data_IF_263751723773
#
_entry.id   IF_263751723773
#
_cell.length_a   1.000
_cell.length_b   1.000
_cell.length_c   1.000
_cell.angle_alpha   90.00
_cell.angle_beta   90.00
_cell.angle_gamma   90.00
#
_symmetry.space_group_name_H-M   'P 1'
#
loop_
_entity.id
_entity.type
_entity.pdbx_description
1 polymer ?
#
# COMPACT_ATOMS: atom_id res chain seq x y z
N UNK A 1 -69.25 11.70 13.17
CA UNK A 1 -68.23 11.20 12.89
C UNK A 1 -68.42 9.49 12.23
N UNK A 2 -68.59 8.60 11.08
CA UNK A 2 -68.61 7.09 11.12
C UNK A 2 -67.01 6.40 11.56
N UNK A 3 -67.61 5.10 12.22
CA UNK A 3 -66.51 4.82 12.42
C UNK A 3 -65.15 4.03 11.63
N UNK A 4 -65.93 4.21 9.93
CA UNK A 4 -65.37 4.29 8.81
C UNK A 4 -64.36 5.20 8.63
N UNK A 5 -64.74 6.14 9.05
CA UNK A 5 -63.78 7.43 8.74
C UNK A 5 -62.61 7.78 9.57
N UNK A 6 -62.74 7.22 10.72
CA UNK A 6 -61.17 7.05 11.72
C UNK A 6 -60.23 6.20 11.30
N UNK A 7 -61.32 4.67 10.96
CA UNK A 7 -60.11 3.66 10.56
C UNK A 7 -59.41 3.76 9.39
N UNK A 8 -60.41 4.47 8.20
CA UNK A 8 -59.49 5.35 7.50
C UNK A 8 -58.20 6.07 7.44
N UNK A 9 -58.82 7.60 7.84
CA UNK A 9 -57.79 8.19 8.23
C UNK A 9 -56.43 7.00 8.99
N UNK A 10 -57.03 6.60 10.29
CA UNK A 10 -56.14 5.95 10.70
C UNK A 10 -55.07 5.40 10.00
N UNK A 11 -55.30 4.66 9.33
CA UNK A 11 -55.02 3.60 8.03
C UNK A 11 -53.87 4.29 7.24
N UNK A 12 -54.62 5.46 6.86
CA UNK A 12 -53.79 6.19 5.89
C UNK A 12 -52.25 7.39 6.42
N UNK A 13 -53.07 7.62 7.87
CA UNK A 13 -51.58 8.33 8.39
C UNK A 13 -50.66 7.32 8.91
N UNK A 14 -51.03 6.08 9.00
CA UNK A 14 -50.26 4.67 9.45
C UNK A 14 -49.47 4.55 8.26
N UNK A 15 -49.84 4.15 7.36
CA UNK A 15 -49.11 4.50 6.08
C UNK A 15 -48.34 5.08 5.92
N UNK A 16 -48.74 6.47 5.65
CA UNK A 16 -47.11 7.28 5.63
C UNK A 16 -46.55 7.04 6.60
N UNK A 17 -46.78 7.66 7.70
CA UNK A 17 -45.51 7.42 8.94
C UNK A 17 -44.71 6.23 8.80
N UNK A 18 -45.15 4.81 8.29
CA UNK A 18 -44.57 3.29 7.67
C UNK A 18 -43.99 3.58 6.87
N UNK A 19 -44.11 4.67 5.70
CA UNK A 19 -43.80 4.76 4.39
C UNK A 19 -42.05 5.75 4.57
N UNK A 20 -42.70 6.70 5.89
CA UNK A 20 -41.38 8.09 5.94
C UNK A 20 -40.18 6.83 6.31
N UNK A 21 -40.36 6.26 7.47
CA UNK A 21 -39.37 5.57 8.50
C UNK A 21 -39.30 4.74 7.57
N UNK A 22 -39.77 3.56 6.89
CA UNK A 22 -38.94 2.86 5.66
C UNK A 22 -38.58 3.28 4.72
N UNK A 23 -38.56 4.01 4.27
CA UNK A 23 -37.37 5.43 3.40
C UNK A 23 -36.27 5.85 3.91
N UNK A 24 -36.65 5.91 5.14
CA UNK A 24 -35.53 6.79 6.10
C UNK A 24 -34.47 5.53 6.08
N UNK A 25 -34.88 4.31 6.78
CA UNK A 25 -33.94 2.94 7.08
C UNK A 25 -33.32 2.56 6.00
N UNK A 26 -34.58 2.71 4.68
CA UNK A 26 -33.58 2.30 3.70
C UNK A 26 -32.15 2.63 3.07
N UNK A 27 -32.73 4.20 2.82
CA UNK A 27 -31.82 5.21 2.68
C UNK A 27 -30.51 5.06 3.31
N UNK A 28 -30.00 5.16 4.73
CA UNK A 28 -29.54 5.46 5.48
C UNK A 28 -28.71 3.58 5.22
N UNK A 29 -29.69 2.22 5.07
CA UNK A 29 -28.91 0.92 4.92
C UNK A 29 -28.13 1.66 3.64
N UNK A 30 -28.60 1.60 2.41
CA UNK A 30 -28.05 1.68 1.17
C UNK A 30 -26.61 2.57 1.39
N UNK A 31 -26.58 3.48 2.16
CA UNK A 31 -25.73 4.58 2.07
C UNK A 31 -24.47 3.33 3.14
N UNK A 32 -24.88 3.08 3.83
CA UNK A 32 -23.79 2.39 4.86
C UNK A 32 -23.69 1.08 3.81
N UNK A 33 -24.37 0.29 2.96
CA UNK A 33 -24.00 -1.09 2.42
C UNK A 33 -22.61 -0.22 0.65
N UNK A 34 -23.27 1.00 0.55
CA UNK A 34 -22.33 1.61 -0.88
C UNK A 34 -21.09 2.28 0.09
N UNK A 35 -20.67 2.07 1.21
CA UNK A 35 -19.41 2.58 1.83
C UNK A 35 -18.69 1.21 2.02
N UNK A 36 -19.39 0.29 2.54
CA UNK A 36 -18.87 -0.91 2.99
C UNK A 36 -18.33 -1.55 1.62
N UNK A 37 -18.77 -1.74 0.13
CA UNK A 37 -18.76 -1.88 -1.20
C UNK A 37 -17.28 -1.18 -1.43
N UNK A 38 -17.58 0.14 -1.41
CA UNK A 38 -16.23 0.91 -1.12
C UNK A 38 -14.95 0.95 -0.92
N UNK A 39 -15.22 0.56 0.71
CA UNK A 39 -14.09 0.07 1.78
C UNK A 39 -13.53 -1.17 1.53
N UNK A 40 -14.59 -1.91 0.70
CA UNK A 40 -13.80 -3.67 0.20
C UNK A 40 -13.04 -3.61 -0.82
N UNK A 41 -13.63 -2.51 -1.81
CA UNK A 41 -12.40 -2.16 -3.13
C UNK A 41 -11.05 -1.55 -2.45
N UNK A 42 -11.30 -0.78 -1.82
CA UNK A 42 -10.01 -0.15 -1.12
C UNK A 42 -9.14 -0.94 -0.49
N UNK A 43 -9.71 -1.90 0.04
CA UNK A 43 -8.79 -3.10 0.87
C UNK A 43 -8.37 -3.89 -0.13
N UNK A 44 -9.11 -4.56 -0.80
CA UNK A 44 -8.72 -4.99 -2.00
C UNK A 44 -7.21 -4.84 -2.93
N UNK A 45 -7.39 -3.16 -3.17
CA UNK A 45 -6.10 -2.41 -4.14
C UNK A 45 -5.20 -2.21 -2.66
N UNK A 46 -5.09 -2.36 -1.65
CA UNK A 46 -4.22 -2.52 -0.18
C UNK A 46 -3.57 -3.40 -0.57
N UNK A 47 -4.19 -4.74 -0.16
CA UNK A 47 -3.53 -5.85 0.00
C UNK A 47 -2.65 -6.25 -1.18
N UNK A 48 -3.20 -6.19 -2.47
CA UNK A 48 -1.97 -6.23 -3.99
C UNK A 48 -0.98 -5.11 -3.92
N UNK A 49 -0.99 -4.07 -3.02
CA UNK A 49 -0.14 -3.13 -3.11
C UNK A 49 1.00 -3.94 -2.14
N UNK A 50 0.48 -4.61 -1.20
CA UNK A 50 1.32 -4.78 0.26
C UNK A 50 1.96 -6.37 -0.06
N UNK A 51 1.50 -6.81 -1.12
CA UNK A 51 1.84 -8.56 -1.66
C UNK A 51 3.12 -8.68 -2.32
N UNK A 52 2.85 -7.19 -3.36
CA UNK A 52 4.10 -6.09 -4.19
C UNK A 52 5.66 -5.61 -3.21
N UNK A 53 5.01 -5.08 -1.78
CA UNK A 53 6.04 -5.38 -0.95
C UNK A 53 6.33 -6.31 -0.27
N UNK A 54 5.91 -7.52 -0.24
CA UNK A 54 6.16 -8.44 0.23
C UNK A 54 7.01 -9.35 -0.34
N UNK A 55 6.86 -9.48 -1.93
CA UNK A 55 7.70 -9.92 -3.00
C UNK A 55 9.10 -9.04 -2.73
N UNK A 56 9.09 -8.17 -2.90
CA UNK A 56 10.24 -7.11 -3.09
C UNK A 56 11.17 -7.57 -1.34
N UNK A 57 10.42 -7.77 -0.30
CA UNK A 57 11.15 -7.87 1.12
C UNK A 57 11.75 -9.09 0.59
N UNK A 58 10.95 -10.15 -0.20
CA UNK A 58 11.64 -11.83 0.11
C UNK A 58 12.96 -11.78 -0.77
N UNK A 59 13.12 -11.06 -2.01
CA UNK A 59 13.92 -10.90 -2.77
C UNK A 59 15.39 -10.38 -2.55
N UNK A 60 14.86 -9.30 -1.17
CA UNK A 60 15.98 -9.14 -0.42
C UNK A 60 16.18 -9.70 1.34
N UNK A 61 15.88 -10.50 1.46
CA UNK A 61 15.47 -11.19 2.75
C UNK A 61 16.70 -12.75 2.25
N UNK A 62 16.93 -13.26 1.54
CA UNK A 62 17.84 -14.37 1.45
C UNK A 62 19.44 -14.08 1.20
N UNK A 63 20.23 -14.23 2.11
CA UNK A 63 21.47 -13.55 1.69
C UNK A 63 22.13 -15.30 0.99
N UNK A 64 22.87 -14.58 0.04
CA UNK A 64 24.20 -15.51 -0.35
C UNK A 64 25.43 -14.87 -0.33
N UNK A 65 26.43 -16.53 -0.25
CA UNK A 65 27.36 -15.98 -0.68
C UNK A 65 27.94 -16.37 -1.21
N UNK A 66 29.50 -14.95 -2.04
CA UNK A 66 30.07 -15.37 -3.17
C UNK A 66 31.60 -16.16 -2.53
N UNK A 67 32.24 -16.48 -3.51
CA UNK A 67 33.49 -17.48 -3.39
C UNK A 67 34.45 -15.80 -2.66
N UNK A 68 34.02 -15.28 -2.27
CA UNK A 68 35.61 -14.29 -1.51
C UNK A 68 34.45 -14.38 0.12
N UNK A 69 33.25 -15.04 0.45
CA UNK A 69 33.23 -14.58 1.53
C UNK A 69 32.41 -14.01 1.81
N UNK A 70 32.23 -13.03 1.43
CA UNK A 70 31.03 -11.84 1.20
C UNK A 70 29.75 -11.61 1.30
N UNK A 71 28.77 -11.71 1.69
CA UNK A 71 27.55 -12.05 1.54
C UNK A 71 26.73 -10.75 0.92
N UNK A 72 25.89 -11.30 -0.25
CA UNK A 72 24.68 -10.09 -0.33
C UNK A 72 23.93 -10.67 -0.75
N UNK A 73 22.89 -9.84 -1.28
CA UNK A 73 21.32 -10.34 -1.65
C UNK A 73 20.53 -11.16 -2.42
N UNK A 74 20.17 -11.86 -2.39
CA UNK A 74 19.80 -12.42 -3.47
C UNK A 74 18.89 -11.90 -4.95
N UNK A 75 18.41 -10.46 -4.74
CA UNK A 75 18.35 -9.86 -5.42
C UNK A 75 19.38 -9.66 -6.70
N UNK A 76 20.63 -9.17 -5.65
CA UNK A 76 21.69 -8.85 -6.89
C UNK A 76 22.74 -10.17 -6.97
N UNK A 77 22.22 -11.43 -7.32
CA UNK A 77 22.95 -12.40 -7.79
C UNK A 77 23.35 -12.07 -9.06
N UNK A 78 24.11 -13.26 -9.77
CA UNK A 78 24.74 -12.78 -10.76
C UNK A 78 23.74 -13.59 -12.37
N UNK A 79 22.30 -14.08 -11.49
CA UNK A 79 21.13 -14.52 -12.50
C UNK A 79 19.93 -13.63 -12.49
N UNK A 80 20.67 -12.42 -11.76
CA UNK A 80 19.15 -11.39 -12.40
C UNK A 80 20.39 -9.86 -13.09
N UNK A 81 19.60 -9.63 -13.82
CA UNK A 81 19.75 -8.52 -14.70
C UNK A 81 19.35 -6.95 -14.21
N UNK A 82 19.99 -5.83 -14.67
CA UNK A 82 19.62 -4.60 -13.81
C UNK A 82 17.84 -4.42 -13.82
N UNK A 83 17.35 -4.59 -15.26
CA UNK A 83 15.66 -4.78 -15.87
C UNK A 83 15.25 -5.56 -14.82
N UNK A 84 15.57 -6.65 -14.15
CA UNK A 84 14.95 -7.51 -13.47
C UNK A 84 15.05 -6.93 -11.80
N UNK A 85 15.96 -6.47 -11.37
CA UNK A 85 16.02 -5.33 -10.20
C UNK A 85 14.94 -4.44 -10.28
N UNK A 86 14.98 -3.24 -11.41
CA UNK A 86 13.92 -2.27 -11.68
C UNK A 86 12.52 -2.56 -11.81
N UNK A 87 11.88 -3.71 -12.46
CA UNK A 87 10.83 -4.24 -12.62
C UNK A 87 10.54 -4.89 -11.40
N UNK A 88 11.39 -5.66 -10.25
CA UNK A 88 10.39 -5.58 -8.71
C UNK A 88 10.53 -4.09 -8.13
N UNK A 89 11.19 -3.34 -8.20
CA UNK A 89 10.98 -2.04 -7.59
C UNK A 89 10.01 -1.41 -8.00
N UNK A 90 9.51 -1.31 -9.21
CA UNK A 90 8.61 -0.90 -10.51
C UNK A 90 7.34 -1.19 -9.73
N UNK A 91 7.53 -2.32 -9.80
CA UNK A 91 6.54 -3.54 -9.33
C UNK A 91 5.30 -2.79 -8.04
N UNK A 92 6.22 -2.51 -7.06
CA UNK A 92 6.08 -1.64 -5.63
C UNK A 92 6.23 -0.64 -5.84
N UNK A 93 6.57 0.11 -6.34
CA UNK A 93 6.49 1.84 -6.60
C UNK A 93 5.31 2.52 -7.57
N UNK A 94 4.64 1.17 -8.16
CA UNK A 94 3.05 1.48 -9.45
C UNK A 94 2.36 1.54 -8.07
N UNK A 95 1.94 1.25 -6.99
CA UNK A 95 1.29 1.20 -6.15
C UNK A 95 1.04 2.10 -4.95
N UNK A 96 2.13 2.89 -4.98
CA UNK A 96 2.32 4.01 -4.01
C UNK A 96 1.14 4.61 -3.14
N UNK A 97 0.27 4.86 -4.17
CA UNK A 97 -1.18 5.21 -4.01
C UNK A 97 -1.60 4.40 -2.31
N UNK A 98 -1.73 3.12 -3.17
CA UNK A 98 -2.37 2.10 -1.76
C UNK A 98 -1.22 1.78 -0.78
N UNK A 99 0.26 2.28 -0.35
CA UNK A 99 0.84 2.15 0.58
C UNK A 99 0.55 3.17 1.85
N UNK A 100 1.12 2.68 3.09
CA UNK A 100 1.47 4.18 3.69
C UNK A 100 2.42 4.82 3.19
N UNK A 101 2.33 6.12 3.50
CA UNK A 101 3.30 7.34 3.03
C UNK A 101 4.99 6.48 3.49
N UNK A 102 5.05 5.93 5.10
CA UNK A 102 5.93 5.78 5.26
C UNK A 102 6.53 4.49 4.76
N UNK A 103 5.45 3.39 4.62
CA UNK A 103 5.93 2.31 3.65
C UNK A 103 6.72 2.45 2.33
N UNK A 104 5.84 3.43 1.51
CA UNK A 104 6.28 4.02 0.45
C UNK A 104 7.26 4.37 0.51
N UNK A 105 7.85 5.44 1.44
CA UNK A 105 9.65 6.32 1.73
C UNK A 105 10.84 5.33 2.03
N UNK A 106 10.04 4.25 2.20
CA UNK A 106 11.14 2.89 2.71
C UNK A 106 11.15 2.39 1.01
N UNK A 107 10.39 2.23 0.28
CA UNK A 107 10.09 1.45 -0.66
C UNK A 107 11.43 2.73 -2.01
N UNK A 108 10.90 3.80 -1.70
CA UNK A 108 11.32 4.96 -2.42
C UNK A 108 13.33 5.27 -2.19
N UNK A 109 13.21 4.98 -0.93
CA UNK A 109 14.74 5.19 -0.44
C UNK A 109 15.78 3.72 -0.84
N UNK A 110 15.22 2.74 -1.11
CA UNK A 110 15.87 1.20 -1.54
C UNK A 110 15.78 1.40 -3.22
N UNK A 111 14.81 2.24 -3.88
CA UNK A 111 14.80 2.44 -5.10
C UNK A 111 16.11 3.43 -5.78
N UNK A 112 16.19 4.83 -4.43
CA UNK A 112 17.42 5.67 -4.84
C UNK A 112 18.60 5.34 -4.27
N UNK A 113 18.89 4.13 -3.57
CA UNK A 113 19.87 3.05 -3.40
C UNK A 113 20.19 2.80 -4.49
N UNK A 114 19.49 1.69 -4.67
CA UNK A 114 19.90 0.92 -6.39
C UNK A 114 20.31 2.13 -7.01
N UNK A 115 19.55 3.12 -8.13
CA UNK A 115 19.76 3.40 -8.38
C UNK A 115 21.13 4.36 -8.44
N UNK A 116 21.54 5.02 -7.65
CA UNK A 116 22.67 5.64 -7.30
C UNK A 116 24.39 4.77 -7.44
N UNK A 117 24.05 3.27 -7.50
CA UNK A 117 25.10 2.52 -7.05
C UNK A 117 25.21 1.55 -8.24
N UNK A 118 23.79 1.69 -9.25
CA UNK A 118 24.37 1.11 -10.59
C UNK A 118 24.72 2.14 -11.92
N UNK A 119 25.83 3.04 -11.00
CA UNK A 119 26.14 3.81 -11.95
C UNK A 119 27.18 3.05 -12.81
N UNK A 120 27.78 3.10 -14.36
CA UNK A 120 27.62 2.02 -15.25
C UNK A 120 29.11 0.75 -14.58
N UNK A 121 30.30 1.59 -13.64
CA UNK A 121 31.51 0.94 -13.75
C UNK A 121 31.23 -0.64 -12.48
N UNK A 122 30.62 -0.68 -11.62
CA UNK A 122 30.22 -1.86 -10.65
C UNK A 122 28.84 -2.55 -10.92
N UNK A 123 29.36 -3.76 -11.27
CA UNK A 123 28.26 -4.69 -11.04
C UNK A 123 27.36 -5.43 -10.09
N UNK A 124 26.43 -5.87 -10.49
CA UNK A 124 25.07 -6.20 -9.00
C UNK A 124 25.39 -6.51 -7.61
N UNK A 125 26.44 -7.76 -8.28
CA UNK A 125 26.86 -8.75 -7.30
C UNK A 125 27.95 -7.61 -6.11
N UNK A 126 29.25 -6.91 -6.27
CA UNK A 126 29.54 -5.95 -5.62
C UNK A 126 28.94 -4.91 -4.87
N UNK A 127 27.60 -4.34 -6.22
CA UNK A 127 26.78 -3.38 -5.27
C UNK A 127 26.71 -4.29 -4.27
N UNK A 128 25.57 -5.15 -4.11
CA UNK A 128 24.99 -5.90 -3.46
C UNK A 128 26.41 -6.54 -2.43
N UNK A 129 27.65 -6.95 -1.93
CA UNK A 129 28.29 -6.72 -1.27
C UNK A 129 28.77 -5.52 -0.41
N UNK A 130 28.53 -4.58 -1.11
CA UNK A 130 29.45 -2.98 -0.90
C UNK A 130 28.36 -2.68 0.23
N UNK A 131 26.65 -2.67 -0.37
CA UNK A 131 25.40 -2.89 0.23
C UNK A 131 25.16 -3.39 1.16
N UNK A 132 25.35 -5.09 1.32
CA UNK A 132 24.57 -5.37 1.98
C UNK A 132 23.73 -5.11 3.65
N UNK A 133 24.81 -4.60 4.38
CA UNK A 133 24.09 -4.24 5.67
C UNK A 133 22.48 -2.89 5.18
N UNK A 134 23.47 -2.15 4.91
CA UNK A 134 22.48 -1.00 4.27
C UNK A 134 20.79 -1.38 4.08
N UNK A 135 21.31 -2.35 3.10
CA UNK A 135 19.83 -2.77 2.30
C UNK A 135 19.43 -3.92 3.72
N UNK A 136 20.27 -4.20 4.43
CA UNK A 136 19.52 -5.67 5.45
C UNK A 136 18.74 -4.53 6.76
N UNK A 137 19.02 -3.21 6.57
CA UNK A 137 18.62 -2.35 7.38
C UNK A 137 17.45 -1.92 7.18
N UNK A 138 17.65 -1.38 5.80
CA UNK A 138 15.85 -1.19 4.90
C UNK A 138 14.77 -1.55 4.65
N UNK A 139 15.48 -3.36 4.32
CA UNK A 139 14.84 -4.41 4.40
C UNK A 139 13.80 -4.80 6.05
N UNK A 140 14.82 -4.68 7.42
CA UNK A 140 13.87 -4.57 8.36
C UNK A 140 13.22 -3.60 8.83
N UNK A 141 12.88 -2.16 8.43
CA UNK A 141 12.55 -1.34 8.38
C UNK A 141 11.17 -1.73 7.54
N UNK A 142 11.20 -1.90 5.98
CA UNK A 142 10.06 -2.55 5.60
C UNK A 142 9.31 -3.92 6.06
N UNK A 143 9.45 -4.60 6.58
CA UNK A 143 8.91 -5.57 7.25
C UNK A 143 8.27 -5.09 8.59
N UNK A 144 9.10 -4.32 9.39
CA UNK A 144 8.20 -3.81 10.63
C UNK A 144 7.00 -3.07 10.25
N UNK A 145 7.35 -1.84 9.62
CA UNK A 145 6.46 -0.54 9.14
C UNK A 145 4.78 -2.01 8.03
N UNK A 146 5.26 -2.32 7.33
CA UNK A 146 4.59 -3.87 6.79
C UNK A 146 3.77 -4.56 7.69
N UNK A 147 4.64 -5.12 8.52
CA UNK A 147 3.68 -6.03 9.56
C UNK A 147 2.91 -4.99 10.56
N UNK A 148 3.37 -3.61 11.00
CA UNK A 148 2.65 -2.77 11.57
C UNK A 148 0.95 -2.44 10.92
N UNK A 149 1.45 -2.21 9.48
CA UNK A 149 0.23 -1.39 8.77
C UNK A 149 -0.85 -2.41 8.85
N UNK A 150 -0.27 -3.86 8.64
CA UNK A 150 -1.11 -5.22 8.62
C UNK A 150 -2.63 -5.26 9.60
N UNK A 151 -1.80 -4.57 10.90
CA UNK A 151 -3.06 -4.56 12.16
C UNK A 151 -4.11 -3.44 12.07
N UNK A 152 -3.76 -2.69 11.62
CA UNK A 152 -4.81 -1.25 10.76
C UNK A 152 -5.16 -1.18 9.82
N UNK A 153 -4.91 -2.28 8.84
CA UNK A 153 -5.01 -2.39 7.56
C UNK A 153 -6.80 -2.22 7.38
N UNK A 154 -8.04 -2.29 7.97
CA UNK A 154 -9.36 -2.85 8.21
C UNK A 154 -9.86 -1.41 8.48
N UNK A 155 -8.93 0.19 8.86
CA UNK A 155 -9.30 1.19 9.10
C UNK A 155 -9.30 2.21 7.67
N UNK A 156 -9.83 1.73 6.94
CA UNK A 156 -10.15 2.81 5.88
C UNK A 156 -10.34 3.78 6.03
N UNK A 157 -11.04 4.62 6.83
CA UNK A 157 -11.35 6.06 7.19
C UNK A 157 -10.15 6.65 7.21
N UNK A 158 -9.71 6.20 7.96
CA UNK A 158 -8.40 6.38 8.44
C UNK A 158 -7.29 6.54 7.98
N UNK A 159 -6.77 5.76 6.96
CA UNK A 159 -5.80 5.84 5.67
C UNK A 159 -6.31 6.85 4.84
N UNK A 160 -7.58 7.12 4.31
CA UNK A 160 -8.25 7.93 3.46
C UNK A 160 -7.52 8.92 3.90
N UNK A 161 -8.02 9.34 4.91
CA UNK A 161 -8.01 10.49 6.07
C UNK A 161 -5.52 11.24 5.81
N UNK A 162 -5.55 10.13 6.06
CA UNK A 162 -3.99 10.12 5.87
C UNK A 162 -3.26 10.92 4.83
N UNK A 163 -3.68 10.20 3.89
CA UNK A 163 -3.19 10.65 2.26
C UNK A 163 -3.27 12.34 1.84
N UNK A 164 -2.12 12.56 2.42
CA UNK A 164 -1.95 14.03 2.05
C UNK A 164 -1.93 14.13 1.00
N UNK A 165 -2.02 15.01 -0.30
CA UNK A 165 -1.72 15.45 -1.30
C UNK A 165 -0.30 16.06 -1.29
N UNK A 166 1.00 15.36 -1.45
CA UNK A 166 1.84 16.28 -0.95
C UNK A 166 2.57 15.79 -2.62
N UNK A 167 3.77 16.88 -2.78
CA UNK A 167 4.29 16.87 -3.98
C UNK A 167 5.14 15.86 -4.39
N UNK A 168 4.72 14.63 -5.55
CA UNK A 168 5.62 13.85 -5.72
C UNK A 168 7.26 13.71 -6.16
N UNK A 169 8.17 15.33 -6.07
CA UNK A 169 9.11 15.42 -6.19
C UNK A 169 9.72 15.34 -4.92
N UNK A 170 10.92 14.93 -5.11
CA UNK A 170 12.65 15.20 -4.43
C UNK A 170 13.11 16.26 -5.45
N UNK A 171 13.47 17.78 -4.53
CA UNK A 171 14.72 18.09 -5.15
C UNK A 171 15.91 17.74 -5.76
N UNK A 172 16.68 17.17 -6.68
CA UNK A 172 17.84 16.23 -6.96
C UNK A 172 18.98 17.41 -5.97
N UNK A 173 19.41 16.19 -5.66
CA UNK A 173 21.01 16.98 -4.74
C UNK A 173 21.98 17.44 -6.30
N UNK A 174 22.06 18.59 -6.12
CA UNK A 174 23.14 19.28 -7.02
C UNK A 174 24.45 18.38 -7.10
N UNK A 175 25.04 18.11 -8.29
CA UNK A 175 25.96 17.27 -8.37
C UNK A 175 26.90 18.70 -8.31
N UNK A 176 27.82 19.66 -7.17
CA UNK A 176 28.74 20.24 -7.64
C UNK A 176 29.53 19.73 -8.34
N UNK A 177 30.17 19.96 -9.51
CA UNK A 177 30.98 19.65 -10.35
C UNK A 177 32.37 20.43 -10.12
#
# INVERSE_FOLDING_TARGET
MDILTIVVSSTVTSALISGLIGGWFSLRSKQAEYANIYYKMILERRMVAYEEVERLIGEIKIAVVDNDQRPYHLLFSGDNDHATVYKLLLGTMSNALWLTDELFDLTRQLNLLVYNATAPEKGLVEFGKNNYKTVAELRTKLERTLANDMLVLHDIPAFLKAKKPTDGYTTLPRHTT
#
